data_IF_978844899944
#
_entry.id   IF_978844899944
#
_cell.length_a   1.000
_cell.length_b   1.000
_cell.length_c   1.000
_cell.angle_alpha   90.00
_cell.angle_beta   90.00
_cell.angle_gamma   90.00
#
_symmetry.space_group_name_H-M   'P 1'
#
loop_
_entity.id
_entity.type
_entity.pdbx_description
1 polymer ?
#
# COMPACT_ATOMS: atom_id res chain seq x y z
N UNK A 1 -21.35 -15.72 -6.70
CA UNK A 1 -21.38 -16.35 -5.36
C UNK A 1 -20.44 -17.63 -5.89
N UNK A 2 -20.90 -18.52 -6.07
CA UNK A 2 -19.93 -19.93 -6.57
C UNK A 2 -18.76 -19.95 -6.71
N UNK A 3 -17.67 -19.05 -7.50
CA UNK A 3 -16.73 -18.92 -7.96
C UNK A 3 -16.00 -18.19 -6.63
N UNK A 4 -16.54 -17.22 -5.71
CA UNK A 4 -16.38 -17.15 -4.34
C UNK A 4 -16.11 -17.77 -3.74
N UNK A 5 -16.84 -19.14 -3.29
CA UNK A 5 -17.49 -19.90 -2.15
C UNK A 5 -16.28 -20.64 -2.33
N UNK A 6 -16.26 -21.12 -3.73
CA UNK A 6 -14.55 -21.82 -4.37
C UNK A 6 -13.62 -21.93 -3.87
N UNK A 7 -13.31 -19.98 -4.28
CA UNK A 7 -11.93 -20.02 -4.04
C UNK A 7 -11.57 -19.55 -2.29
N UNK A 8 -12.79 -19.16 -1.55
CA UNK A 8 -12.50 -18.87 -0.53
C UNK A 8 -12.25 -20.37 0.29
N UNK A 9 -12.51 -21.36 -0.25
CA UNK A 9 -12.48 -22.72 0.45
C UNK A 9 -11.20 -22.85 -0.02
N UNK A 10 -10.74 -23.10 -0.94
CA UNK A 10 -9.52 -23.25 -1.88
C UNK A 10 -8.34 -22.47 -0.97
N UNK A 11 -8.64 -21.09 -0.32
CA UNK A 11 -7.44 -20.19 0.14
C UNK A 11 -7.44 -20.70 1.65
N UNK A 12 -8.70 -20.61 2.18
CA UNK A 12 -8.98 -20.46 3.90
C UNK A 12 -8.29 -22.52 3.74
N UNK A 13 -7.39 -23.51 3.43
CA UNK A 13 -7.03 -24.30 3.34
C UNK A 13 -5.05 -24.04 3.94
N UNK A 14 -4.57 -23.19 3.07
CA UNK A 14 -3.74 -22.37 3.59
C UNK A 14 -3.36 -20.79 4.64
N UNK A 15 -4.23 -20.67 4.51
CA UNK A 15 -4.63 -19.22 5.22
C UNK A 15 -5.49 -18.95 6.31
N UNK A 16 -5.23 -18.42 7.37
CA UNK A 16 -6.35 -18.30 8.72
C UNK A 16 -7.24 -17.16 8.54
N UNK A 17 -6.69 -16.24 7.56
CA UNK A 17 -7.86 -15.08 7.39
C UNK A 17 -7.69 -14.65 6.11
N UNK A 18 -8.92 -13.95 5.41
CA UNK A 18 -8.88 -13.67 4.25
C UNK A 18 -9.28 -12.30 4.42
N UNK A 19 -9.49 -11.87 3.39
CA UNK A 19 -9.85 -10.31 3.07
C UNK A 19 -10.20 -10.13 1.52
N UNK A 20 -11.36 -9.36 1.59
CA UNK A 20 -11.73 -8.77 -0.33
C UNK A 20 -11.27 -7.26 -0.44
N UNK A 21 -11.54 -7.17 -1.48
CA UNK A 21 -11.82 -5.78 -2.10
C UNK A 21 -12.56 -6.02 -3.81
N UNK A 22 -13.00 -5.09 -4.02
CA UNK A 22 -12.91 -4.46 -5.39
C UNK A 22 -12.15 -4.55 -6.73
N UNK A 23 -11.75 -4.97 -7.51
CA UNK A 23 -10.67 -4.80 -8.71
C UNK A 23 -10.34 -3.52 -8.92
N UNK A 24 -11.63 -2.82 -8.77
CA UNK A 24 -12.21 -1.14 -9.70
C UNK A 24 -12.12 -0.60 -7.91
N UNK A 25 -11.54 -0.07 -7.32
CA UNK A 25 -11.69 0.47 -5.80
C UNK A 25 -10.91 1.91 -5.52
N UNK A 26 -11.43 3.01 -5.50
CA UNK A 26 -10.65 4.43 -4.63
C UNK A 26 -10.52 4.07 -3.03
N UNK A 27 -9.49 4.45 -2.42
CA UNK A 27 -9.19 4.30 -0.99
C UNK A 27 -9.94 3.36 -0.57
N UNK A 28 -9.59 2.21 -0.65
CA UNK A 28 -9.89 1.04 -0.60
C UNK A 28 -11.30 0.60 0.50
N UNK A 29 -12.09 1.41 -0.07
CA UNK A 29 -13.41 1.60 0.39
C UNK A 29 -14.17 0.61 0.13
N UNK A 30 -14.12 -0.27 -0.74
CA UNK A 30 -14.68 -1.98 -0.28
C UNK A 30 -13.86 -2.87 0.57
N UNK A 31 -12.76 -2.53 0.61
CA UNK A 31 -12.16 -3.51 1.90
C UNK A 31 -13.14 -4.37 2.32
N UNK A 32 -12.49 -5.54 2.81
CA UNK A 32 -13.19 -6.42 4.22
C UNK A 32 -12.47 -7.49 4.34
N UNK A 33 -12.30 -7.29 5.83
CA UNK A 33 -11.48 -8.91 6.55
C UNK A 33 -12.99 -9.79 6.69
N UNK A 34 -12.55 -10.99 6.15
CA UNK A 34 -13.65 -12.03 6.31
C UNK A 34 -14.09 -12.51 7.52
N UNK A 35 -14.50 -12.67 8.05
CA UNK A 35 -14.79 -13.66 9.64
C UNK A 35 -15.72 -14.94 9.63
N UNK A 36 -15.31 -15.77 9.55
CA UNK A 36 -15.27 -17.05 9.81
C UNK A 36 -16.98 -16.99 11.00
N UNK A 37 -17.15 -17.03 11.83
CA UNK A 37 -18.20 -16.22 12.92
C UNK A 37 -18.89 -14.77 12.38
N UNK A 38 -20.09 -14.85 12.36
CA UNK A 38 -21.20 -13.60 12.87
C UNK A 38 -20.61 -12.44 13.95
N UNK A 39 -20.34 -11.23 13.17
CA UNK A 39 -20.41 -10.07 14.22
C UNK A 39 -21.08 -9.90 15.27
N UNK A 40 -20.52 -10.06 16.72
CA UNK A 40 -21.41 -9.97 17.82
C UNK A 40 -22.34 -9.02 17.76
N UNK A 41 -23.33 -8.27 18.19
CA UNK A 41 -24.45 -7.57 18.33
C UNK A 41 -24.08 -5.95 18.70
N UNK A 42 -22.74 -6.24 19.45
CA UNK A 42 -22.48 -4.91 19.77
C UNK A 42 -20.74 -4.47 19.24
N UNK A 43 -20.06 -5.19 18.68
CA UNK A 43 -19.16 -5.68 17.56
C UNK A 43 -19.56 -4.07 16.44
N UNK A 44 -18.70 -3.38 16.64
CA UNK A 44 -18.59 -2.49 14.95
C UNK A 44 -18.35 -3.30 13.78
N UNK A 45 -18.84 -3.21 12.89
CA UNK A 45 -18.02 -3.97 11.63
C UNK A 45 -17.08 -3.62 11.14
N UNK A 46 -16.45 -2.06 11.13
CA UNK A 46 -15.49 -1.39 10.48
C UNK A 46 -15.32 -1.98 9.13
N UNK A 47 -13.88 -2.44 8.88
CA UNK A 47 -13.62 -3.01 7.74
C UNK A 47 -14.01 -4.91 8.01
N UNK A 48 -15.05 -5.46 8.35
CA UNK A 48 -15.24 -6.63 8.88
C UNK A 48 -16.44 -6.76 8.22
N UNK A 49 -16.51 -8.56 7.68
CA UNK A 49 -17.68 -8.65 7.34
C UNK A 49 -17.36 -10.32 7.50
N UNK A 50 -19.13 -10.53 7.95
CA UNK A 50 -18.96 -12.26 8.25
C UNK A 50 -19.14 -13.07 6.96
N UNK A 51 -18.51 -14.31 6.82
CA UNK A 51 -18.96 -14.67 5.69
C UNK A 51 -20.13 -15.08 4.69
N UNK A 52 -21.25 -15.29 5.55
CA UNK A 52 -22.56 -15.78 5.20
C UNK A 52 -23.00 -13.80 4.53
N UNK A 53 -22.75 -12.87 4.98
CA UNK A 53 -23.07 -11.32 4.60
C UNK A 53 -22.24 -11.42 3.35
N UNK A 54 -20.99 -11.93 3.38
CA UNK A 54 -20.38 -11.45 1.90
C UNK A 54 -20.74 -12.15 0.66
N UNK A 55 -21.19 -13.83 1.02
CA UNK A 55 -22.00 -14.30 -0.11
C UNK A 55 -23.25 -14.08 -0.46
N UNK A 56 -24.06 -13.06 0.64
CA UNK A 56 -25.30 -12.40 -0.28
C UNK A 56 -24.97 -11.39 -0.91
N UNK A 57 -23.99 -10.49 -0.12
CA UNK A 57 -23.57 -9.30 -0.45
C UNK A 57 -23.05 -9.55 -2.09
N UNK A 58 -22.50 -10.64 -2.23
CA UNK A 58 -21.70 -10.87 -4.25
C UNK A 58 -22.49 -11.48 -4.74
N UNK A 59 -23.64 -12.52 -4.07
CA UNK A 59 -24.47 -12.48 -4.76
C UNK A 59 -25.77 -11.39 -5.45
N UNK A 60 -25.89 -10.54 -4.55
CA UNK A 60 -26.88 -9.13 -5.11
C UNK A 60 -25.98 -8.62 -6.35
N UNK A 61 -24.35 -8.13 -5.87
CA UNK A 61 -24.15 -7.47 -6.84
C UNK A 61 -24.40 -8.15 -9.23
N UNK A 62 -24.97 -9.94 -8.64
CA UNK A 62 -25.01 -10.20 -10.03
C UNK A 62 -23.73 -9.94 -11.00
N UNK A 63 -22.65 -9.64 -10.41
CA UNK A 63 -21.70 -10.20 -11.59
C UNK A 63 -20.91 -8.36 -12.18
N UNK A 64 -22.17 -7.74 -11.65
CA UNK A 64 -21.07 -5.93 -12.14
C UNK A 64 -19.89 -5.20 -11.64
N UNK A 65 -19.59 -6.25 -10.67
CA UNK A 65 -18.23 -5.55 -10.27
C UNK A 65 -17.47 -6.85 -9.78
N UNK A 66 -15.88 -6.82 -10.10
CA UNK A 66 -15.33 -8.22 -10.56
C UNK A 66 -14.26 -7.48 -8.09
N UNK A 67 -14.19 -8.85 -7.97
CA UNK A 67 -14.10 -9.17 -6.61
C UNK A 67 -12.51 -9.75 -6.88
N UNK A 68 -11.58 -8.87 -5.78
CA UNK A 68 -10.66 -9.73 -5.34
C UNK A 68 -10.55 -10.36 -4.34
N UNK A 69 -10.34 -11.52 -3.98
CA UNK A 69 -10.31 -12.68 -2.97
C UNK A 69 -8.40 -13.13 -2.76
N UNK A 70 -8.49 -12.48 -1.23
CA UNK A 70 -6.61 -12.74 -0.79
C UNK A 70 -6.53 -13.03 0.19
N UNK A 71 -5.40 -13.77 0.84
CA UNK A 71 -4.90 -13.82 2.14
C UNK A 71 -5.15 -12.37 2.99
N UNK A 72 -5.69 -12.43 4.01
CA UNK A 72 -4.89 -10.99 4.68
C UNK A 72 -3.69 -10.55 5.28
N UNK A 73 -3.21 -9.99 5.24
CA UNK A 73 -1.43 -9.88 5.22
C UNK A 73 -1.74 -9.01 6.52
N UNK A 74 -0.48 -9.64 7.44
CA UNK A 74 -0.62 -8.68 9.08
C UNK A 74 1.08 -8.74 9.33
N UNK A 75 1.21 -6.40 9.42
CA UNK A 75 2.64 -6.51 9.38
C UNK A 75 2.40 -4.98 9.21
N UNK A 76 4.20 -4.98 9.18
CA UNK A 76 3.79 -3.09 9.19
C UNK A 76 3.85 -2.71 7.43
N UNK A 77 2.91 -1.51 7.19
CA UNK A 77 2.78 -0.63 6.12
C UNK A 77 3.80 -0.12 5.74
N UNK A 78 4.92 -0.02 4.55
CA UNK A 78 5.64 0.69 3.65
C UNK A 78 4.93 1.60 2.98
N UNK A 79 5.19 2.31 2.53
CA UNK A 79 4.82 3.60 1.73
C UNK A 79 6.15 4.59 1.10
N UNK A 80 6.48 3.98 0.39
CA UNK A 80 7.74 4.26 -0.73
C UNK A 80 7.42 5.72 -1.46
N UNK A 81 7.49 6.72 -1.41
CA UNK A 81 7.61 7.99 -1.95
C UNK A 81 8.90 8.08 -3.84
N UNK A 82 8.63 8.20 -4.47
CA UNK A 82 9.53 7.14 -5.60
C UNK A 82 9.18 8.72 -7.04
N UNK A 83 11.10 8.45 -7.22
CA UNK A 83 10.64 10.13 -8.41
C UNK A 83 12.12 9.21 -9.23
N UNK A 84 11.64 8.85 -10.57
CA UNK A 84 12.84 8.89 -11.43
C UNK A 84 13.69 10.01 -12.12
N UNK A 85 14.57 10.37 -11.78
CA UNK A 85 15.67 11.82 -12.00
C UNK A 85 16.62 11.24 -13.20
N UNK A 86 17.25 12.12 -13.90
CA UNK A 86 18.57 11.83 -14.85
C UNK A 86 20.32 11.23 -13.43
N UNK A 87 20.00 11.34 -12.31
CA UNK A 87 21.21 11.11 -11.46
C UNK A 87 20.32 9.47 -10.62
N UNK A 88 19.62 9.09 -11.21
CA UNK A 88 18.88 7.57 -10.52
C UNK A 88 17.48 7.67 -9.72
N UNK A 89 16.89 7.19 -9.52
CA UNK A 89 15.58 6.95 -8.86
C UNK A 89 15.83 7.48 -7.23
N UNK A 90 15.05 8.74 -7.03
CA UNK A 90 14.67 8.95 -5.85
C UNK A 90 13.67 7.35 -5.27
N UNK A 91 14.48 7.34 -3.99
CA UNK A 91 12.99 6.30 -3.35
C UNK A 91 13.41 6.19 -1.89
N UNK A 92 12.27 6.48 -1.33
CA UNK A 92 11.96 6.85 0.61
C UNK A 92 10.84 6.26 0.79
N UNK A 93 11.55 5.12 1.11
CA UNK A 93 10.82 3.86 2.33
C UNK A 93 9.68 4.51 3.67
N UNK A 94 8.98 4.89 4.10
CA UNK A 94 8.32 5.33 5.28
C UNK A 94 7.86 4.00 6.02
N UNK A 95 8.17 3.52 6.88
CA UNK A 95 7.67 2.79 7.86
C UNK A 95 6.46 2.78 8.57
N UNK A 96 5.11 2.66 8.54
CA UNK A 96 3.88 3.59 9.22
C UNK A 96 4.24 1.67 10.51
N UNK A 97 4.55 2.29 11.81
CA UNK A 97 4.14 1.92 13.04
C UNK A 97 2.86 1.68 13.82
N UNK A 98 2.41 2.96 13.50
CA UNK A 98 0.85 2.89 14.24
C UNK A 98 0.52 4.59 13.84
N UNK A 99 -0.73 4.73 14.31
CA UNK A 99 -1.40 5.83 13.69
C UNK A 99 -0.70 7.40 13.73
N UNK A 100 0.42 7.29 14.98
CA UNK A 100 1.13 8.83 14.90
C UNK A 100 2.89 8.72 14.67
N UNK A 101 2.71 7.23 14.40
CA UNK A 101 4.70 7.36 14.48
C UNK A 101 4.93 6.83 13.08
N UNK A 102 6.02 6.83 12.36
CA UNK A 102 6.38 6.48 11.09
C UNK A 102 7.90 6.54 11.40
N UNK A 103 9.10 5.55 10.43
CA UNK A 103 10.36 5.60 10.09
C UNK A 103 10.40 5.97 8.86
N UNK A 104 11.32 6.53 8.22
CA UNK A 104 12.39 6.88 7.03
C UNK A 104 13.26 6.28 7.48
N UNK A 105 13.49 4.97 6.83
CA UNK A 105 14.74 4.14 6.81
C UNK A 105 15.42 3.04 5.21
N UNK A 106 16.55 3.60 5.41
CA UNK A 106 17.07 2.53 4.16
C UNK A 106 17.08 0.68 4.49
N UNK A 107 15.59 0.37 3.27
CA UNK A 107 15.69 -1.17 3.14
C UNK A 107 15.71 -1.54 1.62
N UNK A 108 17.00 -2.49 1.73
CA UNK A 108 17.18 -2.65 0.05
C UNK A 108 16.31 -3.77 -0.58
N UNK A 109 15.22 -4.28 0.13
CA UNK A 109 14.62 -4.90 -0.20
C UNK A 109 13.46 -4.22 -1.05
N UNK A 110 12.64 -3.06 -0.30
CA UNK A 110 11.98 -1.94 -0.65
C UNK A 110 12.40 -1.28 -2.17
N UNK A 111 13.66 -0.62 -1.57
CA UNK A 111 14.74 -0.19 -2.80
C UNK A 111 14.96 -1.01 -3.87
N UNK A 112 14.87 -2.19 -3.59
CA UNK A 112 14.95 -2.96 -5.10
C UNK A 112 13.65 -3.42 -6.28
N UNK A 113 13.08 -3.66 -5.39
CA UNK A 113 11.39 -3.73 -5.37
C UNK A 113 10.81 -2.69 -6.38
N UNK A 114 11.12 -1.49 -5.70
CA UNK A 114 10.90 0.14 -6.28
C UNK A 114 11.61 0.19 -8.21
N UNK A 115 12.68 -0.17 -7.95
CA UNK A 115 13.64 0.15 -9.37
C UNK A 115 13.01 -1.06 -10.15
N UNK A 116 12.95 -2.22 -9.83
CA UNK A 116 12.18 -3.27 -11.01
C UNK A 116 10.77 -2.28 -11.38
N UNK A 117 10.38 -1.77 -10.32
CA UNK A 117 9.09 -1.19 -11.25
C UNK A 117 9.07 -0.04 -11.80
N UNK A 118 10.04 0.81 -11.63
CA UNK A 118 10.42 1.90 -12.38
C UNK A 118 10.89 1.20 -14.20
N UNK A 119 12.02 0.01 -13.87
CA UNK A 119 12.42 -0.43 -15.20
C UNK A 119 11.15 -0.81 -15.71
N UNK A 120 10.18 -2.04 -15.17
CA UNK A 120 9.41 -2.97 -16.00
C UNK A 120 8.05 -2.17 -16.95
N UNK A 121 8.26 -0.89 -16.19
CA UNK A 121 6.61 -0.18 -16.02
C UNK A 121 7.11 1.19 -16.95
N UNK A 122 8.46 1.89 -16.99
CA UNK A 122 9.09 2.91 -17.85
C UNK A 122 8.12 3.75 -16.94
N UNK A 123 8.29 4.19 -15.36
CA UNK A 123 7.73 4.77 -14.56
C UNK A 123 8.55 6.39 -14.50
N UNK A 124 7.89 7.56 -14.86
CA UNK A 124 8.99 8.82 -14.99
C UNK A 124 7.87 10.14 -13.93
N UNK A 125 6.89 9.57 -13.91
CA UNK A 125 5.97 10.53 -12.70
C UNK A 125 6.34 9.82 -11.70
N UNK A 126 6.22 11.42 -10.34
CA UNK A 126 6.20 11.28 -9.08
C UNK A 126 5.14 9.78 -8.69
N UNK A 127 5.50 8.83 -8.10
CA UNK A 127 4.90 7.71 -7.78
C UNK A 127 5.16 7.68 -6.46
N UNK A 128 3.58 6.44 -6.00
CA UNK A 128 4.02 6.25 -4.39
C UNK A 128 3.81 4.80 -4.66
N UNK A 129 4.10 3.52 -3.99
CA UNK A 129 4.41 2.48 -4.00
C UNK A 129 4.23 1.91 -2.72
N UNK A 130 3.29 0.99 -2.46
CA UNK A 130 2.84 0.24 -0.93
C UNK A 130 3.02 -1.00 -1.15
N UNK A 131 3.53 -0.92 0.69
CA UNK A 131 4.27 -2.82 0.43
C UNK A 131 3.63 -3.01 2.16
N UNK A 132 2.98 -4.43 2.00
CA UNK A 132 3.09 -4.40 3.73
C UNK A 132 4.07 -5.72 4.59
N UNK A 133 4.86 -5.89 5.48
CA UNK A 133 5.77 -6.99 5.21
C UNK A 133 4.70 -7.89 6.29
N UNK A 134 5.10 -9.33 5.97
CA UNK A 134 4.38 -9.97 6.46
C UNK A 134 5.62 -11.34 6.27
N UNK A 135 5.50 -11.74 7.87
CA UNK A 135 7.01 -13.16 7.41
C UNK A 135 8.21 -12.39 7.30
N UNK A 136 8.55 -11.26 7.51
CA UNK A 136 9.11 -10.47 7.30
C UNK A 136 9.92 -10.42 5.52
N UNK A 137 8.81 -10.60 4.93
CA UNK A 137 8.52 -11.35 3.40
C UNK A 137 7.69 -9.03 3.09
N UNK A 138 8.43 -8.19 2.31
CA UNK A 138 7.62 -7.28 1.71
C UNK A 138 6.97 -7.84 0.50
N UNK A 139 5.13 -7.56 0.75
CA UNK A 139 4.06 -7.97 -0.04
C UNK A 139 4.43 -6.47 -0.83
N UNK A 140 3.73 -6.30 -2.16
CA UNK A 140 3.51 -5.50 -2.73
C UNK A 140 1.67 -5.01 -2.79
N UNK A 141 1.36 -4.04 -2.44
CA UNK A 141 -0.03 -3.59 -2.21
C UNK A 141 -0.62 -2.80 -3.40
N UNK A 142 0.29 -2.01 -3.72
CA UNK A 142 -0.29 -1.03 -4.45
C UNK A 142 0.38 -0.03 -5.55
N UNK A 143 0.19 0.57 -6.48
CA UNK A 143 1.18 1.88 -7.01
C UNK A 143 -0.11 3.09 -7.16
N UNK A 144 0.28 4.02 -6.47
CA UNK A 144 -0.05 5.33 -7.16
C UNK A 144 0.40 6.02 -8.06
N UNK A 145 0.35 6.58 -8.98
CA UNK A 145 1.18 7.11 -10.05
C UNK A 145 0.85 8.76 -9.87
N UNK A 146 0.86 9.23 -8.41
CA UNK A 146 0.59 10.26 -8.03
C UNK A 146 1.71 10.71 -6.61
N UNK A 147 2.01 11.69 -6.10
CA UNK A 147 2.63 12.22 -5.01
C UNK A 147 1.34 11.28 -3.85
N UNK A 148 2.16 10.75 -2.48
CA UNK A 148 1.53 10.00 -1.63
C UNK A 148 0.66 11.47 -0.62
N UNK A 149 -0.25 11.10 -0.11
CA UNK A 149 -0.53 12.24 1.19
C UNK A 149 0.01 12.70 2.15
N UNK A 150 0.84 11.31 2.46
CA UNK A 150 2.36 11.63 3.48
C UNK A 150 3.66 12.26 2.70
N UNK A 151 3.76 12.79 1.37
CA UNK A 151 4.69 13.39 0.76
C UNK A 151 5.35 14.73 1.66
N UNK A 152 4.29 15.49 2.49
CA UNK A 152 5.12 16.48 2.84
C UNK A 152 6.32 15.83 4.20
N UNK A 153 5.65 14.60 4.83
CA UNK A 153 6.25 14.01 6.22
C UNK A 153 8.03 13.16 5.32
N UNK A 154 7.42 12.81 4.25
CA UNK A 154 8.69 12.24 3.75
C UNK A 154 9.70 13.37 3.47
N UNK A 155 8.97 14.91 2.88
CA UNK A 155 10.21 15.64 2.40
C UNK A 155 10.49 16.25 3.71
N UNK A 156 10.04 16.80 4.54
CA UNK A 156 10.58 17.43 5.94
C UNK A 156 11.34 16.40 6.92
N UNK A 157 11.51 14.59 6.77
CA UNK A 157 11.83 13.98 7.39
C UNK A 157 13.08 13.38 6.62
N UNK A 158 13.21 13.37 5.47
CA UNK A 158 14.36 13.04 4.37
C UNK A 158 15.03 14.18 4.02
N UNK A 159 14.63 15.49 3.94
CA UNK A 159 15.69 16.70 3.14
C UNK A 159 14.82 16.58 1.92
N UNK A 160 14.41 15.86 1.47
CA UNK A 160 14.78 15.07 -0.16
C UNK A 160 13.07 16.10 -0.35
N UNK A 161 13.16 17.67 -0.86
CA UNK A 161 11.92 18.06 -1.38
C UNK A 161 11.66 17.35 -3.32
N UNK A 162 11.07 16.17 -2.64
CA UNK A 162 10.36 15.01 -3.83
C UNK A 162 9.60 16.27 -5.18
N UNK A 163 8.76 17.01 -4.88
CA UNK A 163 8.04 18.35 -5.55
C UNK A 163 8.65 18.62 -6.32
N UNK A 164 9.65 19.56 -5.55
CA UNK A 164 10.52 20.83 -6.20
C UNK A 164 11.50 20.23 -7.25
N UNK A 165 11.71 18.94 -7.02
CA UNK A 165 12.66 18.01 -7.64
C UNK A 165 11.91 17.51 -9.18
N UNK A 166 10.60 17.11 -9.00
CA UNK A 166 9.97 16.76 -10.14
C UNK A 166 9.70 18.15 -11.02
N UNK A 167 9.14 19.12 -10.25
CA UNK A 167 8.79 20.24 -11.16
C UNK A 167 10.61 20.89 -11.75
N UNK A 168 11.48 20.77 -11.36
CA UNK A 168 12.50 21.07 -11.42
C UNK A 168 12.96 20.09 -12.93
N UNK A 169 13.03 19.02 -12.89
CA UNK A 169 12.89 17.98 -13.90
C UNK A 169 12.23 18.38 -15.26
N UNK A 170 10.85 18.56 -15.08
CA UNK A 170 10.27 19.21 -15.94
C UNK A 170 10.52 20.96 -16.60
N UNK A 171 11.14 21.48 -16.12
CA UNK A 171 12.13 22.67 -16.15
C UNK A 171 13.43 22.31 -17.00
N UNK A 172 13.49 20.86 -17.13
CA UNK A 172 15.23 20.91 -17.59
C UNK A 172 16.49 20.82 -16.37
N UNK A 173 16.04 21.38 -15.20
CA UNK A 173 16.81 21.83 -14.34
C UNK A 173 17.29 20.87 -13.22
N UNK A 174 18.68 20.31 -12.82
CA UNK A 174 19.07 19.15 -12.33
C UNK A 174 19.07 20.06 -10.58
N UNK A 175 18.49 19.05 -10.48
CA UNK A 175 19.02 19.08 -8.71
C UNK A 175 19.20 18.13 -8.14
N UNK A 176 20.14 18.24 -7.31
CA UNK A 176 21.05 17.77 -6.37
C UNK A 176 20.39 17.22 -5.29
N UNK A 177 20.18 15.68 -5.21
CA UNK A 177 19.71 14.80 -3.29
C UNK A 177 20.77 14.06 -3.05
N UNK A 178 20.33 13.65 -1.68
CA UNK A 178 20.81 12.91 -0.81
C UNK A 178 20.29 12.33 -0.17
N UNK A 179 20.05 10.34 0.14
CA UNK A 179 19.13 10.20 1.02
C UNK A 179 19.61 10.44 2.54
N UNK A 180 19.11 10.94 3.33
CA UNK A 180 19.41 10.50 4.92
C UNK A 180 20.36 9.39 5.19
N UNK A 181 21.66 9.64 5.92
CA UNK A 181 22.36 8.11 6.28
C UNK A 181 21.85 7.32 6.96
N UNK A 182 20.85 8.19 7.89
CA UNK A 182 20.31 7.42 9.36
C UNK A 182 19.10 7.28 9.29
N UNK A 183 18.62 6.67 10.09
CA UNK A 183 16.80 6.05 9.85
C UNK A 183 16.51 7.72 10.83
N UNK A 184 15.49 8.23 10.40
CA UNK A 184 14.58 9.56 11.11
C UNK A 184 12.97 8.91 11.11
N UNK A 185 13.19 9.16 12.69
CA UNK A 185 11.59 8.77 13.20
C UNK A 185 10.93 10.48 13.07
N UNK A 186 9.83 10.09 12.53
CA UNK A 186 8.54 11.05 12.51
C UNK A 186 7.51 10.69 13.52
N UNK A 187 7.04 11.82 14.30
CA UNK A 187 6.02 11.63 15.27
C UNK A 187 4.77 13.10 14.79
N UNK A 188 3.46 12.49 14.41
CA UNK A 188 2.68 13.58 14.23
C UNK A 188 2.43 14.41 15.48
N UNK A 189 2.52 16.00 15.56
CA UNK A 189 2.14 16.39 16.97
C UNK A 189 0.56 16.81 16.59
N UNK A 190 -0.35 16.86 17.36
CA UNK A 190 -1.58 17.58 17.42
C UNK A 190 -1.63 18.88 17.99
#
# INVERSE_FOLDING_TARGET
AEEFEKGFKELSENHEKLCLKFTSDEGATSFRIIDSEPLGPFQRAGNHIDYQKAVADISWLKGEKEIMLMPLLSGNEVSADCLQTQDGTIIIPRFKTNTRTEYIRHDPRIISACKDFFEKFGLDTPCNIQFIYHNDIPYFLEINTRMSGGIQLTCMASGVNIPNIAINKLLGIQKPWHMPAEEVKITHIE
#
